data_IF_966135449651
#
_entry.id   IF_966135449651
#
_cell.length_a   1.000
_cell.length_b   1.000
_cell.length_c   1.000
_cell.angle_alpha   90.00
_cell.angle_beta   90.00
_cell.angle_gamma   90.00
#
_symmetry.space_group_name_H-M   'P 1'
#
loop_
_entity.id
_entity.type
_entity.pdbx_description
1 polymer ?
#
# COMPACT_ATOMS: atom_id res chain seq x y z
N UNK A 1 21.01 20.46 8.53
CA UNK A 1 20.53 19.24 8.05
C UNK A 1 21.52 19.36 6.53
N UNK A 2 22.12 18.75 6.52
CA UNK A 2 23.87 18.67 5.38
C UNK A 2 22.51 17.97 4.50
N UNK A 3 22.47 18.56 3.26
CA UNK A 3 21.66 18.03 2.10
C UNK A 3 22.72 16.47 1.97
N UNK A 4 22.10 15.60 1.66
CA UNK A 4 22.37 14.17 1.25
C UNK A 4 22.05 13.90 0.07
N UNK A 5 22.41 15.06 -1.20
CA UNK A 5 21.95 14.33 -2.13
C UNK A 5 23.66 14.28 -2.84
N UNK A 6 24.33 13.15 -2.73
CA UNK A 6 25.86 13.13 -3.30
C UNK A 6 25.74 12.84 -4.67
N UNK A 7 26.73 13.13 -5.30
CA UNK A 7 26.90 13.11 -6.78
C UNK A 7 27.29 11.32 -6.53
N UNK A 8 25.77 10.52 -7.58
CA UNK A 8 26.23 9.24 -7.78
C UNK A 8 26.60 8.90 -9.79
N UNK A 9 28.17 8.51 -9.88
CA UNK A 9 29.00 8.36 -10.97
C UNK A 9 28.74 6.77 -10.78
N UNK A 10 27.81 5.81 -10.48
CA UNK A 10 27.66 4.62 -10.66
C UNK A 10 26.50 4.47 -12.24
N UNK A 11 25.88 3.33 -12.87
CA UNK A 11 25.59 3.14 -13.63
C UNK A 11 24.05 3.15 -13.11
N UNK A 12 22.91 3.69 -14.14
CA UNK A 12 21.59 3.36 -13.40
C UNK A 12 21.35 1.73 -12.94
N UNK A 13 21.81 0.77 -13.88
CA UNK A 13 21.38 -0.47 -13.56
C UNK A 13 22.45 -0.97 -13.63
N UNK A 14 22.84 -2.78 -13.16
CA UNK A 14 24.21 -3.51 -13.20
C UNK A 14 24.04 -3.92 -11.52
N UNK A 15 24.84 -4.29 -11.41
CA UNK A 15 25.46 -5.27 -10.07
C UNK A 15 25.19 -4.78 -8.64
N UNK A 16 25.12 -2.74 -9.05
CA UNK A 16 24.70 -1.64 -7.48
C UNK A 16 22.85 -2.45 -7.50
N UNK A 17 22.22 -2.07 -8.65
CA UNK A 17 20.58 -2.45 -8.46
C UNK A 17 20.40 -4.14 -7.88
N UNK A 18 21.32 -5.09 -8.59
CA UNK A 18 21.30 -6.60 -8.21
C UNK A 18 21.26 -6.64 -6.51
N UNK A 19 22.13 -5.72 -6.24
CA UNK A 19 23.04 -6.14 -4.84
C UNK A 19 21.66 -5.09 -3.73
N UNK A 20 21.16 -3.88 -4.42
CA UNK A 20 20.13 -2.98 -3.77
C UNK A 20 18.65 -3.96 -3.62
N UNK A 21 18.40 -4.77 -4.53
CA UNK A 21 17.23 -5.73 -4.72
C UNK A 21 17.50 -7.02 -3.68
N UNK A 22 18.53 -7.47 -3.92
CA UNK A 22 18.92 -8.68 -3.02
C UNK A 22 18.92 -7.96 -1.29
N UNK A 23 19.28 -7.09 -1.15
CA UNK A 23 19.38 -6.46 0.08
C UNK A 23 17.44 -6.09 0.95
N UNK A 24 16.66 -5.50 0.00
CA UNK A 24 15.23 -5.12 0.15
C UNK A 24 14.55 -6.81 0.04
N UNK A 25 14.95 -7.89 -0.70
CA UNK A 25 14.27 -8.77 -0.51
C UNK A 25 14.60 -9.99 0.99
N UNK A 26 15.77 -9.65 1.46
CA UNK A 26 16.59 -10.44 2.38
C UNK A 26 15.65 -9.48 3.43
N UNK A 27 15.13 -8.12 3.55
CA UNK A 27 14.64 -7.37 5.08
C UNK A 27 13.46 -7.86 5.09
N UNK A 28 12.74 -8.31 3.62
CA UNK A 28 10.96 -8.36 3.61
C UNK A 28 10.74 -9.92 4.19
N UNK A 29 11.90 -10.95 4.40
CA UNK A 29 12.18 -12.28 5.44
C UNK A 29 10.89 -13.49 4.73
N UNK A 30 10.10 -13.21 3.38
CA UNK A 30 10.11 -13.79 2.69
C UNK A 30 10.85 -14.33 1.28
N UNK A 31 11.71 -15.28 1.26
CA UNK A 31 12.66 -14.96 -0.22
C UNK A 31 12.14 -16.32 -0.98
N UNK A 32 11.22 -16.93 -0.43
CA UNK A 32 10.41 -18.11 -1.56
C UNK A 32 9.46 -17.21 -2.34
N UNK A 33 8.59 -17.11 -1.77
CA UNK A 33 7.28 -15.85 -2.08
C UNK A 33 7.94 -14.50 -3.46
N UNK A 34 9.15 -14.10 -2.64
CA UNK A 34 9.43 -13.11 -3.44
C UNK A 34 10.15 -13.36 -4.62
N UNK A 35 10.82 -14.85 -4.47
CA UNK A 35 11.53 -15.09 -5.87
C UNK A 35 10.25 -15.44 -6.94
N UNK A 36 9.43 -16.24 -6.65
CA UNK A 36 8.72 -16.80 -7.41
C UNK A 36 7.71 -15.94 -7.86
N UNK A 37 7.29 -15.06 -7.50
CA UNK A 37 6.79 -13.74 -7.87
C UNK A 37 7.42 -12.80 -8.55
N UNK A 38 8.94 -12.91 -8.36
CA UNK A 38 9.89 -12.06 -9.33
C UNK A 38 9.50 -12.78 -10.67
N UNK A 39 9.39 -13.89 -10.79
CA UNK A 39 10.00 -14.53 -12.14
C UNK A 39 8.06 -14.48 -12.91
N UNK A 40 7.20 -14.47 -12.25
CA UNK A 40 5.74 -14.06 -12.89
C UNK A 40 5.48 -12.77 -13.42
N UNK A 41 6.37 -11.78 -12.76
CA UNK A 41 6.30 -10.25 -12.91
C UNK A 41 6.43 -9.72 -14.00
N UNK A 42 5.59 -8.92 -14.71
CA UNK A 42 5.59 -8.35 -16.37
C UNK A 42 5.99 -9.88 -17.58
N UNK A 43 5.24 -10.70 -17.18
CA UNK A 43 5.15 -11.75 -18.00
C UNK A 43 3.77 -12.02 -18.68
N UNK A 44 3.28 -12.21 -20.12
CA UNK A 44 2.33 -12.54 -20.40
C UNK A 44 1.55 -13.48 -19.91
N UNK A 45 1.58 -14.29 -19.07
CA UNK A 45 0.78 -14.99 -18.53
C UNK A 45 0.58 -14.82 -17.23
N UNK A 46 1.29 -13.73 -16.63
CA UNK A 46 1.70 -13.52 -15.28
C UNK A 46 1.16 -12.38 -14.89
N UNK A 47 1.44 -11.24 -14.29
CA UNK A 47 0.73 -10.18 -13.86
C UNK A 47 1.78 -8.88 -13.61
N UNK A 48 1.29 -7.65 -13.92
CA UNK A 48 2.26 -6.32 -14.51
C UNK A 48 2.21 -5.91 -12.31
N UNK A 49 3.95 -5.46 -12.17
CA UNK A 49 4.52 -4.77 -11.59
C UNK A 49 3.45 -3.49 -10.82
N UNK A 50 3.10 -3.76 -9.82
CA UNK A 50 2.04 -2.40 -9.00
C UNK A 50 2.84 -0.90 -9.16
N UNK A 51 3.96 -1.08 -9.34
CA UNK A 51 5.01 0.16 -9.39
C UNK A 51 5.21 0.32 -10.76
N UNK A 52 5.00 -0.33 -11.94
CA UNK A 52 5.70 -0.20 -13.31
C UNK A 52 5.00 0.63 -14.22
N UNK A 53 5.68 1.97 -14.84
CA UNK A 53 5.60 2.96 -15.40
C UNK A 53 5.55 2.61 -17.01
N UNK A 54 6.11 1.36 -17.18
CA UNK A 54 6.71 0.83 -18.38
C UNK A 54 5.94 0.33 -19.36
N UNK A 55 5.06 -0.39 -20.67
CA UNK A 55 4.78 -0.96 -21.18
C UNK A 55 5.50 -2.07 -21.31
N UNK A 56 4.95 -3.16 -21.59
CA UNK A 56 5.38 -4.73 -21.76
C UNK A 56 6.23 -4.34 -23.16
N UNK A 57 7.76 -5.57 -23.27
CA UNK A 57 8.32 -5.90 -23.89
C UNK A 57 7.46 -6.98 -25.11
N UNK A 58 7.63 -6.62 -26.57
CA UNK A 58 7.15 -7.91 -27.23
C UNK A 58 7.71 -8.91 -26.96
N UNK A 59 9.11 -9.56 -26.35
CA UNK A 59 9.33 -10.57 -26.20
C UNK A 59 10.01 -10.52 -24.90
N UNK A 60 9.20 -11.18 -23.86
CA UNK A 60 9.76 -11.83 -22.31
C UNK A 60 11.31 -12.27 -21.91
N UNK A 61 12.17 -11.40 -21.55
CA UNK A 61 13.16 -12.06 -20.85
C UNK A 61 12.87 -13.06 -20.14
N UNK A 62 14.16 -13.55 -19.50
CA UNK A 62 13.63 -14.51 -18.33
C UNK A 62 13.99 -13.55 -16.96
N UNK A 63 14.15 -12.14 -17.46
CA UNK A 63 13.95 -11.64 -15.98
C UNK A 63 13.48 -9.94 -16.61
N UNK A 64 12.48 -9.35 -16.44
CA UNK A 64 11.98 -8.32 -17.32
C UNK A 64 11.68 -7.46 -15.89
N UNK A 65 12.50 -7.08 -14.96
CA UNK A 65 12.29 -6.65 -13.90
C UNK A 65 13.27 -5.03 -13.49
N UNK A 66 13.02 -4.24 -13.06
CA UNK A 66 13.12 -2.97 -12.71
C UNK A 66 13.24 -3.17 -11.10
N UNK A 67 15.01 -2.25 -10.64
CA UNK A 67 14.69 -2.39 -9.16
C UNK A 67 13.98 -1.78 -8.25
N UNK A 68 12.98 -1.03 -8.76
CA UNK A 68 12.01 -0.41 -7.61
C UNK A 68 10.33 -1.76 -8.17
N UNK A 69 10.80 -2.18 -9.36
CA UNK A 69 9.49 -3.19 -9.33
C UNK A 69 9.65 -3.97 -8.42
N UNK A 70 10.96 -5.07 -8.40
CA UNK A 70 11.77 -6.60 -6.93
C UNK A 70 10.84 -6.03 -5.53
N UNK A 71 11.78 -4.31 -5.49
CA UNK A 71 11.50 -3.96 -4.25
C UNK A 71 9.80 -3.65 -3.97
N UNK A 72 8.70 -3.16 -4.62
CA UNK A 72 7.92 -3.02 -4.74
C UNK A 72 6.80 -5.04 -4.34
N UNK A 73 7.43 -5.44 -4.80
CA UNK A 73 6.90 -7.05 -4.74
C UNK A 73 7.41 -7.39 -3.84
N UNK A 74 8.60 -7.23 -3.10
CA UNK A 74 9.51 -7.60 -1.86
C UNK A 74 8.27 -7.48 -0.23
N UNK A 75 7.94 -6.19 -0.99
CA UNK A 75 6.78 -5.25 0.15
C UNK A 75 5.69 -5.90 0.41
N UNK A 76 5.18 -6.31 -0.92
CA UNK A 76 3.85 -7.04 -1.04
C UNK A 76 3.59 -8.33 -0.57
N UNK A 77 4.71 -9.13 -0.55
CA UNK A 77 4.63 -10.54 -0.23
C UNK A 77 5.80 -10.98 0.88
N UNK A 78 5.99 -9.71 1.55
CA UNK A 78 6.24 -9.62 3.06
C UNK A 78 5.98 -10.66 4.11
N UNK A 79 6.52 -11.39 5.08
CA UNK A 79 5.75 -12.00 5.69
C UNK A 79 5.30 -11.47 7.14
N UNK A 80 5.96 -10.30 7.51
CA UNK A 80 5.80 -9.72 8.58
C UNK A 80 4.68 -9.11 8.80
N UNK A 81 4.37 -9.37 9.93
CA UNK A 81 2.53 -9.29 9.98
C UNK A 81 2.51 -8.17 11.29
N UNK A 82 1.83 -7.30 11.65
CA UNK A 82 1.46 -6.62 13.08
C UNK A 82 0.35 -6.63 13.40
N UNK A 83 0.08 -7.48 14.33
CA UNK A 83 -0.48 -8.00 14.79
C UNK A 83 -1.13 -7.38 16.48
N UNK A 84 -2.12 -7.77 17.07
CA UNK A 84 -2.97 -7.20 18.19
C UNK A 84 -2.24 -6.73 19.25
N UNK A 85 -1.05 -7.63 19.82
CA UNK A 85 -0.07 -7.25 20.11
C UNK A 85 1.33 -5.92 19.80
N UNK A 86 1.30 -5.93 18.89
CA UNK A 86 1.96 -5.06 18.07
C UNK A 86 1.46 -3.29 18.88
N UNK A 87 -0.15 -3.97 18.42
CA UNK A 87 -1.06 -2.51 18.89
C UNK A 87 -1.21 -2.35 20.12
N UNK A 88 -1.43 -3.02 20.74
CA UNK A 88 -0.96 -3.16 22.59
C UNK A 88 -0.04 -2.43 23.20
N UNK A 89 1.21 -2.78 22.53
CA UNK A 89 2.72 -2.39 22.81
C UNK A 89 2.90 -1.00 22.35
N UNK A 90 2.34 -0.17 21.24
CA UNK A 90 2.79 0.82 20.47
C UNK A 90 0.95 1.63 20.88
N UNK A 91 1.49 2.76 21.33
CA UNK A 91 0.62 3.72 21.28
C UNK A 91 0.65 4.93 19.84
N UNK A 92 -0.69 5.69 19.40
CA UNK A 92 -1.00 6.09 18.47
C UNK A 92 0.29 7.29 18.86
N UNK A 93 0.17 8.26 19.53
CA UNK A 93 1.30 9.05 19.66
C UNK A 93 2.88 8.23 19.70
N UNK A 94 2.89 7.12 20.24
CA UNK A 94 4.55 6.77 19.74
C UNK A 94 4.83 6.80 18.15
N UNK A 95 3.98 5.81 17.53
CA UNK A 95 3.66 5.95 16.10
C UNK A 95 3.64 6.57 15.54
N UNK A 96 3.02 7.57 15.77
CA UNK A 96 3.60 9.48 15.14
C UNK A 96 4.81 9.74 15.09
N UNK A 97 5.85 9.26 15.76
CA UNK A 97 7.09 9.62 16.14
C UNK A 97 7.74 8.48 15.14
N UNK A 98 7.07 7.85 14.34
CA UNK A 98 8.18 6.84 13.61
C UNK A 98 8.06 7.61 12.14
N UNK A 99 9.56 6.79 11.57
CA UNK A 99 9.65 7.47 9.67
C UNK A 99 8.68 6.48 9.22
N UNK A 100 8.25 6.90 8.31
CA UNK A 100 7.08 6.49 7.52
C UNK A 100 7.74 4.58 6.35
N UNK A 101 9.39 4.71 6.53
CA UNK A 101 9.43 3.50 6.45
C UNK A 101 9.49 2.34 7.60
N UNK A 102 9.69 3.12 8.39
CA UNK A 102 9.78 1.93 9.74
C UNK A 102 8.16 1.67 10.30
N UNK A 103 7.24 2.48 9.98
CA UNK A 103 5.84 1.86 9.80
C UNK A 103 5.40 1.32 8.91
N UNK A 104 6.13 1.31 7.46
CA UNK A 104 5.91 0.08 6.83
C UNK A 104 6.70 -1.11 6.91
N UNK A 105 8.02 -1.21 6.91
CA UNK A 105 8.74 -1.88 7.69
C UNK A 105 8.16 -3.18 8.52
N UNK A 106 7.44 -2.53 9.53
CA UNK A 106 6.67 -3.18 10.78
C UNK A 106 5.67 -4.32 10.22
N UNK A 107 5.14 -4.43 9.51
CA UNK A 107 4.51 -5.81 8.07
C UNK A 107 2.90 -5.24 8.13
N UNK A 108 2.66 -5.77 7.34
CA UNK A 108 1.03 -6.08 6.98
C UNK A 108 0.04 -6.08 7.95
N UNK A 109 -1.12 -4.97 8.07
CA UNK A 109 -2.11 -4.99 8.74
C UNK A 109 -2.85 -6.25 8.54
N UNK A 110 -2.91 -7.60 9.49
CA UNK A 110 -4.03 -8.46 9.54
C UNK A 110 -5.18 -8.51 9.64
N UNK A 111 -5.95 -7.64 10.21
CA UNK A 111 -7.29 -7.81 10.60
C UNK A 111 -7.92 -6.23 11.01
N UNK A 112 -9.49 -6.03 11.42
CA UNK A 112 -9.47 -4.76 11.66
C UNK A 112 -9.27 -4.54 13.04
N UNK A 113 -9.06 -3.04 12.66
CA UNK A 113 -8.59 -2.13 14.66
C UNK A 113 -9.59 -1.03 14.92
N UNK A 114 -9.92 -0.73 15.25
CA UNK A 114 -10.30 0.54 15.99
C UNK A 114 -9.28 1.35 16.92
N UNK A 115 -9.35 2.86 16.62
CA UNK A 115 -8.76 3.25 17.89
C UNK A 115 -9.46 3.58 19.37
N UNK A 116 -8.66 3.13 20.30
CA UNK A 116 -9.25 3.53 21.48
C UNK A 116 -8.61 4.58 22.27
N UNK A 117 -9.54 6.16 22.62
CA UNK A 117 -8.78 7.27 23.20
C UNK A 117 -8.36 6.79 25.01
N UNK A 118 -9.04 6.00 25.29
CA UNK A 118 -8.33 5.88 26.57
C UNK A 118 -6.77 5.37 27.14
N UNK A 119 -6.85 3.85 25.92
CA UNK A 119 -5.66 3.56 26.09
C UNK A 119 -4.25 4.28 24.98
N UNK A 120 -4.91 5.23 24.19
CA UNK A 120 -4.69 5.54 23.45
C UNK A 120 -3.70 4.57 21.84
N UNK A 121 -4.83 3.42 21.98
CA UNK A 121 -4.14 2.35 21.66
C UNK A 121 -5.22 1.95 20.15
N UNK A 122 -4.64 1.18 18.82
CA UNK A 122 -5.86 0.25 18.58
C UNK A 122 -5.71 -0.94 19.25
N UNK A 123 -7.54 -1.42 18.89
CA UNK A 123 -7.89 -2.36 19.03
C UNK A 123 -8.56 -3.18 18.30
N UNK A 124 -7.95 -4.28 18.32
CA UNK A 124 -8.63 -5.89 17.08
C UNK A 124 -10.62 -5.96 17.50
N UNK A 125 -10.73 -5.66 16.17
CA UNK A 125 -12.12 -6.42 16.47
C UNK A 125 -12.34 -6.60 15.36
N UNK A 126 -13.85 -7.63 15.22
CA UNK A 126 -14.18 -8.55 14.16
C UNK A 126 -14.31 -7.95 12.93
N UNK A 127 -14.52 -8.34 11.77
CA UNK A 127 -14.91 -7.69 10.27
C UNK A 127 -16.40 -7.16 10.39
N UNK A 128 -17.28 -7.78 11.12
CA UNK A 128 -18.98 -7.91 11.47
C UNK A 128 -19.04 -6.54 12.22
N UNK A 129 -18.18 -6.43 13.83
CA UNK A 129 -18.17 -5.24 14.05
C UNK A 129 -17.94 -3.93 13.59
N UNK A 130 -16.92 -4.03 12.37
CA UNK A 130 -16.15 -2.89 11.54
C UNK A 130 -17.32 -2.64 10.96
N UNK A 131 -17.88 -3.76 9.98
CA UNK A 131 -19.06 -2.92 8.95
C UNK A 131 -20.10 -3.00 9.78
N UNK A 132 -20.63 -2.89 10.65
CA UNK A 132 -21.96 -2.83 11.64
C UNK A 132 -21.76 -1.06 11.83
N UNK A 133 -20.44 -1.17 12.82
CA UNK A 133 -20.06 0.48 13.47
C UNK A 133 -20.28 1.04 12.34
N UNK A 134 -19.04 0.76 10.94
CA UNK A 134 -19.04 1.74 9.72
C UNK A 134 -20.41 2.04 9.41
N UNK A 135 -21.13 1.14 8.81
CA UNK A 135 -22.61 1.28 8.47
C UNK A 135 -23.35 1.91 9.23
N UNK A 136 -23.24 2.16 10.52
CA UNK A 136 -24.67 3.03 11.58
C UNK A 136 -23.43 4.19 11.55
N UNK A 137 -22.30 4.35 11.43
CA UNK A 137 -21.93 5.84 11.51
C UNK A 137 -22.51 6.36 10.26
N UNK A 138 -22.67 5.75 9.12
CA UNK A 138 -22.78 6.50 7.49
C UNK A 138 -24.23 6.67 7.22
N UNK A 139 -25.20 5.77 8.28
CA UNK A 139 -26.20 5.96 8.38
C UNK A 139 -26.93 7.59 9.44
N UNK A 140 -25.79 7.64 10.23
CA UNK A 140 -26.35 8.69 11.28
C UNK A 140 -26.39 10.13 10.81
N UNK A 141 -25.96 10.63 9.54
CA UNK A 141 -25.71 11.59 8.95
C UNK A 141 -26.93 12.10 7.86
N UNK A 142 -27.39 12.96 8.20
CA UNK A 142 -28.76 13.56 7.92
C UNK A 142 -28.27 13.98 6.53
N UNK A 143 -27.14 14.56 5.94
CA UNK A 143 -26.80 14.86 4.32
C UNK A 143 -25.44 14.74 4.54
N UNK A 144 -25.91 13.51 3.07
CA UNK A 144 -24.49 12.38 2.65
C UNK A 144 -23.23 13.13 1.95
N UNK A 145 -23.69 14.68 1.87
CA UNK A 145 -22.38 15.39 1.28
C UNK A 145 -21.28 15.25 2.13
N UNK A 146 -21.51 15.33 4.02
CA UNK A 146 -20.74 15.34 4.79
C UNK A 146 -20.08 14.49 4.95
N UNK A 147 -19.76 12.94 3.84
CA UNK A 147 -18.55 12.11 3.98
C UNK A 147 -18.33 11.93 2.56
N UNK A 148 -17.19 11.94 2.84
CA UNK A 148 -16.14 12.09 1.74
C UNK A 148 -15.45 10.76 1.65
N UNK A 149 -15.72 10.41 0.33
CA UNK A 149 -15.07 8.63 -0.58
C UNK A 149 -13.85 9.14 -1.09
N UNK A 150 -12.87 9.49 -0.68
CA UNK A 150 -11.78 9.56 -0.90
C UNK A 150 -10.93 8.13 -1.58
N UNK A 151 -10.25 8.00 -3.05
CA UNK A 151 -9.70 6.84 -3.51
C UNK A 151 -8.30 7.14 -3.66
N UNK A 152 -7.77 5.85 -4.64
CA UNK A 152 -6.36 6.36 -4.86
C UNK A 152 -6.35 5.94 -6.85
N UNK A 153 -5.90 6.40 -7.42
CA UNK A 153 -5.34 5.99 -8.77
C UNK A 153 -4.77 4.30 -9.17
N UNK A 154 -4.12 3.72 -7.93
CA UNK A 154 -3.21 2.21 -8.00
C UNK A 154 -4.64 1.62 -7.81
N UNK A 155 -5.69 1.59 -7.32
CA UNK A 155 -6.68 0.59 -6.84
C UNK A 155 -7.40 -0.08 -8.28
N UNK A 156 -7.45 -1.39 -8.29
CA UNK A 156 -8.40 -1.50 -9.79
C UNK A 156 -9.54 -0.97 -10.09
N UNK A 157 -9.99 -0.69 -11.62
CA UNK A 157 -11.07 -0.43 -12.04
C UNK A 157 -12.18 -1.01 -11.21
N UNK A 158 -12.06 -2.56 -11.55
CA UNK A 158 -13.52 -3.08 -10.62
C UNK A 158 -13.62 -2.44 -9.25
N UNK A 159 -12.90 -2.38 -8.44
CA UNK A 159 -12.55 -1.60 -7.33
C UNK A 159 -13.42 -0.19 -7.04
N UNK A 160 -12.57 0.39 -7.72
CA UNK A 160 -12.81 1.61 -7.84
C UNK A 160 -14.51 1.70 -8.35
N UNK A 161 -14.56 1.51 -9.44
CA UNK A 161 -16.28 1.02 -9.70
C UNK A 161 -17.55 0.82 -8.87
N UNK A 162 -17.28 -0.22 -8.08
CA UNK A 162 -17.37 -0.83 -6.91
C UNK A 162 -18.08 0.20 -5.97
N UNK A 163 -16.85 0.98 -5.50
CA UNK A 163 -16.82 2.12 -4.64
C UNK A 163 -17.52 3.24 -4.79
N UNK A 164 -17.11 3.73 -6.21
CA UNK A 164 -18.43 4.90 -6.76
C UNK A 164 -19.53 4.56 -6.60
N UNK A 165 -20.28 3.16 -6.74
CA UNK A 165 -21.60 2.79 -7.21
C UNK A 165 -22.31 2.65 -5.59
N UNK A 166 -21.42 2.13 -4.89
CA UNK A 166 -21.83 2.59 -3.28
C UNK A 166 -22.06 4.07 -2.69
N UNK A 167 -20.87 4.54 -2.72
CA UNK A 167 -20.62 5.85 -2.46
C UNK A 167 -22.22 7.06 -3.01
N UNK A 168 -22.68 6.56 -4.40
CA UNK A 168 -23.67 7.29 -5.36
C UNK A 168 -25.00 6.68 -4.84
N UNK A 169 -25.06 5.13 -4.51
CA UNK A 169 -26.02 4.88 -3.67
C UNK A 169 -26.17 4.93 -1.95
N UNK A 170 -25.47 5.68 -1.56
CA UNK A 170 -25.14 6.60 -0.40
C UNK A 170 -26.06 7.63 -0.43
N UNK A 171 -25.67 8.42 -1.67
CA UNK A 171 -26.14 9.67 -2.14
C UNK A 171 -25.06 11.22 -1.69
N UNK A 172 -24.06 10.42 -1.99
CA UNK A 172 -23.06 11.45 -2.22
C UNK A 172 -22.14 11.67 -3.50
N UNK A 173 -21.64 12.80 -3.68
CA UNK A 173 -21.01 12.79 -5.05
C UNK A 173 -19.75 13.29 -4.64
N UNK A 174 -19.21 13.42 -3.28
CA UNK A 174 -18.00 13.70 -2.64
C UNK A 174 -16.51 12.80 -3.05
N UNK A 175 -16.18 12.95 -4.39
CA UNK A 175 -15.17 11.81 -4.65
C UNK A 175 -13.92 12.37 -4.62
N UNK A 176 -13.14 12.87 -3.75
CA UNK A 176 -12.06 13.39 -4.13
C UNK A 176 -11.34 11.70 -4.69
N UNK A 177 -10.22 11.81 -5.28
CA UNK A 177 -9.48 10.92 -6.06
C UNK A 177 -7.77 11.32 -5.73
N UNK A 178 -6.45 10.83 -5.55
CA UNK A 178 -5.47 11.38 -5.23
C UNK A 178 -5.00 11.31 -6.47
N UNK A 179 -5.60 10.99 -7.96
CA UNK A 179 -5.72 11.61 -9.01
C UNK A 179 -5.36 12.80 -9.02
N UNK A 180 -6.50 13.67 -8.74
CA UNK A 180 -6.81 15.27 -8.09
C UNK A 180 -5.62 15.82 -8.61
N UNK A 181 -4.41 15.79 -7.89
CA UNK A 181 -3.23 15.81 -7.13
C UNK A 181 -2.51 15.49 -8.70
N UNK A 182 -2.51 15.27 -9.49
CA UNK A 182 -1.77 14.43 -10.57
C UNK A 182 -1.74 14.72 -11.97
N UNK A 183 -3.24 14.47 -12.06
CA UNK A 183 -4.05 14.92 -13.47
C UNK A 183 -4.91 15.86 -13.74
N UNK A 184 -5.34 15.96 -12.94
CA UNK A 184 -6.20 17.14 -12.98
C UNK A 184 -5.57 18.38 -13.44
N UNK A 185 -5.92 19.33 -14.29
CA UNK A 185 -5.49 20.38 -14.16
C UNK A 185 -5.45 21.50 -13.88
N UNK A 186 -4.58 22.42 -13.22
CA UNK A 186 -4.52 23.78 -12.13
C UNK A 186 -4.39 24.56 -13.03
#
# INVERSE_FOLDING_TARGET
>A
MKKKIESYQGAAGGWGAVKSVANAVRKQMDIRQDVIAMFDMNKPEGFDCPGCAWPDPKHSASFDICENGAKAIAWEVTDKQVNASFFAENTVQSLLTWGDHELEAAGRLTQPLKYDAVSDCYKPLSWQQAFDEIGARLQSYSDPNQVEFYTSGRTSNEAAFLYQLFAREYGSNNFPDCSNMCHEPT
#
